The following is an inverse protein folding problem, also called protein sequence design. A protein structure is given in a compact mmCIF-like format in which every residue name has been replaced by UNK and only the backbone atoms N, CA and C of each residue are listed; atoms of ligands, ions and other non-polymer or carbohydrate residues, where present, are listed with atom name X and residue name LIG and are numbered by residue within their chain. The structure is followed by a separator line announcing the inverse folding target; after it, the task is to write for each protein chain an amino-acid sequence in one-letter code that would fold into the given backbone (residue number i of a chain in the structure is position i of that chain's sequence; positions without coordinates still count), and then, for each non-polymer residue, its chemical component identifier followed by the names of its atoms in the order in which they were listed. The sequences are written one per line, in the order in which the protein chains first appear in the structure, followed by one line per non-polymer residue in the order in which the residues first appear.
data_IF_343467982671
#
_entry.id   IF_343467982671
#
_cell.length_a   1.000
_cell.length_b   1.000
_cell.length_c   1.000
_cell.angle_alpha   90.00
_cell.angle_beta   90.00
_cell.angle_gamma   90.00
#
_symmetry.space_group_name_H-M   'P 1'
#
loop_
_entity.id
_entity.type
_entity.pdbx_description
1 polymer ?
#
# COMPACT_ATOMS: atom_id res chain seq x y z
N UNK A 1 -11.81 -10.24 16.48
CA UNK A 1 -13.47 -11.12 16.70
C UNK A 1 -14.50 -9.94 16.45
N UNK A 2 -15.03 -8.82 15.89
CA UNK A 2 -16.38 -8.41 16.18
C UNK A 2 -17.58 -9.13 16.45
N UNK A 3 -18.32 -8.81 16.98
CA UNK A 3 -19.70 -9.15 17.21
C UNK A 3 -20.66 -9.24 15.90
N UNK A 4 -21.00 -9.93 15.15
CA UNK A 4 -21.55 -9.28 13.94
C UNK A 4 -23.52 -9.65 13.98
N UNK A 5 -23.92 -10.19 15.17
CA UNK A 5 -24.89 -9.66 15.81
C UNK A 5 -25.69 -9.46 17.46
N UNK A 6 -27.03 -9.08 17.92
CA UNK A 6 -27.61 -9.26 18.59
C UNK A 6 -28.78 -9.53 18.81
N UNK A 7 -29.21 -10.26 19.87
CA UNK A 7 -30.65 -10.74 20.14
C UNK A 7 -30.97 -10.15 21.17
N UNK A 8 -31.88 -9.60 21.63
CA UNK A 8 -32.43 -8.90 22.88
C UNK A 8 -33.67 -9.63 23.08
N UNK A 9 -33.67 -10.02 24.32
CA UNK A 9 -34.81 -10.89 24.96
C UNK A 9 -35.16 -10.06 26.27
N UNK A 10 -36.04 -9.73 26.04
CA UNK A 10 -36.69 -8.99 27.42
C UNK A 10 -38.16 -9.77 27.71
N UNK A 11 -37.89 -10.43 28.94
CA UNK A 11 -39.05 -11.31 29.43
C UNK A 11 -39.96 -10.86 30.45
N UNK A 12 -40.22 -9.57 30.79
CA UNK A 12 -41.08 -9.18 31.38
C UNK A 12 -42.01 -7.77 30.42
N UNK A 13 -43.43 -8.19 30.82
CA UNK A 13 -44.47 -7.26 30.68
C UNK A 13 -45.19 -7.80 29.38
N UNK A 14 -45.18 -8.36 28.27
CA UNK A 14 -45.43 -8.38 26.88
C UNK A 14 -46.83 -9.32 26.51
N UNK A 15 -48.08 -8.72 26.75
CA UNK A 15 -49.35 -9.65 26.68
C UNK A 15 -49.98 -8.64 25.84
N UNK A 16 -49.57 -7.92 25.25
CA UNK A 16 -50.58 -6.49 24.81
C UNK A 16 -50.22 -5.74 23.29
N UNK A 17 -48.60 -6.05 23.07
CA UNK A 17 -48.42 -5.65 21.74
C UNK A 17 -47.53 -6.60 21.23
N UNK A 18 -47.94 -7.14 20.09
CA UNK A 18 -46.46 -7.56 19.24
C UNK A 18 -45.47 -7.12 18.94
N UNK A 19 -44.65 -6.97 19.80
CA UNK A 19 -42.90 -6.97 19.34
C UNK A 19 -42.55 -7.63 18.44
N UNK A 20 -42.43 -7.20 17.61
CA UNK A 20 -41.64 -7.71 16.32
C UNK A 20 -40.79 -8.07 16.19
N UNK A 21 -39.74 -8.69 15.96
CA UNK A 21 -38.03 -8.63 15.79
C UNK A 21 -37.81 -7.70 15.65
N UNK A 22 -36.44 -7.14 16.14
CA UNK A 22 -35.71 -6.37 14.95
C UNK A 22 -35.46 -6.49 13.71
N UNK A 23 -35.64 -6.13 13.03
CA UNK A 23 -35.25 -6.45 11.72
C UNK A 23 -33.67 -6.60 10.96
N UNK A 24 -33.00 -7.29 10.44
CA UNK A 24 -31.83 -7.00 10.50
C UNK A 24 -31.54 -6.08 9.42
N UNK A 25 -31.12 -4.92 9.48
CA UNK A 25 -30.92 -3.92 8.50
C UNK A 25 -30.20 -4.29 7.26
N UNK A 26 -29.65 -5.81 7.15
CA UNK A 26 -29.44 -5.83 5.19
C UNK A 26 -30.43 -6.64 5.10
N UNK A 27 -31.57 -6.15 4.60
CA UNK A 27 -33.24 -6.52 4.07
C UNK A 27 -32.70 -6.84 2.85
N UNK A 28 -31.92 -7.20 2.04
CA UNK A 28 -31.31 -7.62 0.55
C UNK A 28 -30.14 -8.64 0.14
N UNK A 29 -29.91 -9.34 1.37
CA UNK A 29 -28.53 -9.87 1.68
C UNK A 29 -28.04 -10.82 0.81
N UNK A 30 -28.83 -11.30 -0.66
CA UNK A 30 -28.98 -12.10 -1.88
C UNK A 30 -28.53 -11.05 -2.68
N UNK A 31 -28.39 -10.07 -2.52
CA UNK A 31 -28.08 -9.00 -4.13
C UNK A 31 -27.04 -8.39 -3.59
N UNK A 32 -25.92 -8.26 -4.78
CA UNK A 32 -24.43 -7.70 -4.29
C UNK A 32 -24.30 -6.07 -3.76
N UNK A 33 -23.36 -5.79 -3.21
CA UNK A 33 -23.17 -4.44 -2.80
C UNK A 33 -23.61 -3.71 -4.37
N UNK A 34 -22.52 -3.95 -5.15
CA UNK A 34 -22.34 -3.48 -6.17
C UNK A 34 -23.78 -3.02 -6.79
N UNK A 35 -24.57 -3.98 -6.87
CA UNK A 35 -26.47 -3.99 -7.58
C UNK A 35 -26.88 -3.09 -6.77
N UNK A 36 -26.67 -3.00 -5.35
CA UNK A 36 -27.42 -2.24 -4.54
C UNK A 36 -26.96 -0.35 -4.84
N UNK A 37 -26.22 -0.60 -5.01
CA UNK A 37 -24.77 1.11 -4.90
C UNK A 37 -25.75 1.35 -6.76
N UNK A 38 -25.42 0.45 -7.52
CA UNK A 38 -25.87 1.22 -8.97
C UNK A 38 -27.44 1.07 -9.30
N UNK A 39 -28.55 0.65 -8.19
CA UNK A 39 -30.03 0.32 -8.16
C UNK A 39 -29.96 1.80 -7.78
N UNK A 40 -29.39 2.25 -6.66
CA UNK A 40 -29.91 3.67 -6.08
C UNK A 40 -29.35 4.43 -6.88
N UNK A 41 -27.84 4.61 -7.74
CA UNK A 41 -27.68 5.82 -8.41
C UNK A 41 -28.88 5.07 -9.73
N UNK A 42 -29.28 4.42 -9.96
CA UNK A 42 -30.33 4.23 -11.64
C UNK A 42 -31.66 4.44 -10.97
N UNK A 43 -31.76 4.67 -10.00
CA UNK A 43 -33.63 5.61 -10.05
C UNK A 43 -33.99 4.39 -8.49
N UNK A 44 -33.56 3.76 -8.18
CA UNK A 44 -34.13 2.66 -7.37
C UNK A 44 -34.36 3.91 -5.40
N UNK A 45 -35.69 3.31 -5.28
CA UNK A 45 -36.44 4.27 -3.59
C UNK A 45 -36.28 4.06 -2.84
N UNK A 46 -36.42 2.19 -2.94
CA UNK A 46 -37.20 1.20 -1.65
C UNK A 46 -35.93 1.18 -0.47
N UNK A 47 -36.42 1.19 0.70
CA UNK A 47 -36.17 1.59 2.04
C UNK A 47 -35.20 0.28 1.99
N UNK A 48 -35.59 -0.89 1.63
CA UNK A 48 -34.95 -2.22 1.91
C UNK A 48 -33.53 -2.03 1.08
N UNK A 49 -33.46 -1.74 0.18
CA UNK A 49 -31.56 -1.14 -0.90
C UNK A 49 -31.13 -0.25 -0.17
N UNK A 50 -31.56 0.72 0.81
CA UNK A 50 -31.20 1.66 1.17
C UNK A 50 -30.67 1.42 2.60
N UNK A 51 -31.36 0.21 3.18
CA UNK A 51 -30.89 -0.01 4.79
C UNK A 51 -30.10 -1.04 4.38
N UNK A 52 -30.00 -2.11 3.47
CA UNK A 52 -29.32 -2.80 2.92
C UNK A 52 -27.65 -2.41 2.42
N UNK A 53 -27.61 -1.18 1.92
CA UNK A 53 -26.67 -0.41 1.73
C UNK A 53 -26.07 0.02 2.77
N UNK A 54 -26.47 0.77 3.63
CA UNK A 54 -25.62 1.68 4.69
C UNK A 54 -25.60 0.81 5.43
N UNK A 55 -25.94 -0.19 5.76
CA UNK A 55 -25.41 -1.65 6.59
C UNK A 55 -24.24 -2.17 6.48
N UNK A 56 -23.68 -2.24 5.37
CA UNK A 56 -23.04 -3.08 4.37
C UNK A 56 -21.47 -1.94 4.35
N UNK A 57 -21.77 -0.89 4.08
CA UNK A 57 -20.75 0.29 4.64
C UNK A 57 -20.71 0.86 5.87
N UNK A 58 -21.32 0.91 6.80
CA UNK A 58 -21.43 0.63 8.04
C UNK A 58 -19.96 -0.62 8.23
N UNK A 59 -20.17 -1.98 8.20
CA UNK A 59 -19.20 -3.07 8.45
C UNK A 59 -18.04 -2.41 7.74
N UNK A 60 -17.93 -2.03 6.09
CA UNK A 60 -16.58 -1.69 5.70
C UNK A 60 -16.08 -0.58 6.19
N UNK A 61 -16.79 0.21 6.88
CA UNK A 61 -16.25 1.43 7.38
C UNK A 61 -14.88 1.24 8.42
N UNK A 62 -15.88 0.01 9.32
CA UNK A 62 -14.75 -0.15 10.75
C UNK A 62 -13.65 -1.13 10.26
N UNK A 63 -13.54 -1.42 9.20
CA UNK A 63 -12.11 -2.15 8.56
C UNK A 63 -11.34 -1.35 8.16
N UNK A 64 -11.77 -0.12 7.33
CA UNK A 64 -10.79 0.59 6.35
C UNK A 64 -9.71 1.34 7.10
N UNK A 65 -8.32 1.54 6.61
CA UNK A 65 -7.14 2.22 7.41
C UNK A 65 -7.48 4.01 7.00
N UNK A 66 -6.73 4.55 7.29
CA UNK A 66 -6.38 6.20 7.17
C UNK A 66 -6.23 6.34 5.60
N UNK A 67 -5.85 5.60 4.66
CA UNK A 67 -5.65 5.65 2.90
C UNK A 67 -7.16 5.72 2.65
N UNK A 68 -7.53 4.43 2.93
CA UNK A 68 -8.92 4.23 2.22
C UNK A 68 -9.74 5.25 3.04
N UNK A 69 -9.73 5.82 3.91
CA UNK A 69 -10.63 6.49 4.56
C UNK A 69 -10.28 7.84 3.53
N UNK A 70 -9.35 8.08 3.76
CA UNK A 70 -8.90 9.37 2.77
C UNK A 70 -9.37 9.31 1.33
N UNK A 71 -9.08 8.53 0.99
CA UNK A 71 -9.35 8.38 -0.45
C UNK A 71 -11.20 8.36 -1.04
N UNK A 72 -12.15 7.84 0.35
CA UNK A 72 -13.28 7.82 -0.24
C UNK A 72 -13.23 9.18 -0.11
N UNK A 73 -13.19 9.77 1.14
CA UNK A 73 -13.21 11.09 1.55
C UNK A 73 -13.27 12.45 0.42
N UNK A 74 -12.16 11.88 -0.32
CA UNK A 74 -11.96 12.68 -1.85
C UNK A 74 -12.81 12.96 -2.92
N UNK A 75 -13.35 11.37 -3.01
CA UNK A 75 -13.92 11.18 -4.10
C UNK A 75 -15.48 11.64 -3.76
N UNK A 76 -15.90 11.31 -2.78
CA UNK A 76 -17.51 11.63 -2.27
C UNK A 76 -17.38 13.28 -1.96
N UNK A 77 -16.27 13.49 -1.52
CA UNK A 77 -16.41 14.97 -0.72
C UNK A 77 -16.48 15.45 0.31
N UNK A 78 -16.68 14.15 0.86
CA UNK A 78 -17.34 14.37 2.73
C UNK A 78 -16.77 12.63 3.20
N UNK A 79 -16.47 12.34 4.76
CA UNK A 79 -16.14 10.94 5.03
C UNK A 79 -17.16 9.91 4.61
N UNK A 80 -17.10 8.77 4.87
CA UNK A 80 -18.29 7.47 4.47
C UNK A 80 -18.97 7.36 5.90
N UNK A 81 -18.43 7.74 7.01
CA UNK A 81 -19.43 7.80 8.01
C UNK A 81 -20.62 8.60 8.18
N UNK A 82 -20.05 10.08 7.48
CA UNK A 82 -20.98 10.88 7.06
C UNK A 82 -22.33 10.01 6.35
N UNK A 83 -21.67 9.54 4.47
CA UNK A 83 -22.88 9.21 3.72
C UNK A 83 -23.75 8.16 4.21
N UNK A 84 -22.91 6.95 5.24
CA UNK A 84 -23.85 6.25 5.81
C UNK A 84 -25.46 6.63 6.79
N UNK A 85 -24.56 7.73 7.40
CA UNK A 85 -25.54 8.61 8.28
C UNK A 85 -26.88 8.75 7.43
N UNK A 86 -26.53 9.89 6.64
CA UNK A 86 -27.32 10.14 5.47
C UNK A 86 -28.51 9.57 5.07
N UNK A 87 -27.81 8.16 4.65
CA UNK A 87 -29.03 6.91 4.11
C UNK A 87 -29.83 6.40 5.43
N UNK A 88 -29.29 6.39 6.83
CA UNK A 88 -29.90 5.73 7.62
C UNK A 88 -31.38 6.76 7.93
N UNK A 89 -30.89 8.31 8.02
CA UNK A 89 -31.32 9.58 7.79
C UNK A 89 -32.69 9.17 6.79
N UNK A 90 -32.25 9.11 5.34
CA UNK A 90 -33.12 8.97 4.65
C UNK A 90 -34.21 7.79 4.62
N UNK A 91 -34.22 6.88 5.54
CA UNK A 91 -35.26 5.93 5.59
C UNK A 91 -35.82 6.20 7.27
N UNK A 92 -35.53 7.21 8.09
CA UNK A 92 -35.56 7.16 9.32
C UNK A 92 -37.35 8.22 9.62
N UNK A 93 -38.17 7.43 10.08
CA UNK A 93 -39.82 7.43 10.12
C UNK A 93 -39.93 8.98 10.90
N UNK A 94 -39.19 9.31 11.61
CA UNK A 94 -39.40 10.66 12.36
C UNK A 94 -39.32 11.67 11.35
N UNK A 95 -37.60 11.69 10.49
CA UNK A 95 -37.60 12.61 9.67
C UNK A 95 -38.55 12.80 8.59
N UNK A 96 -38.79 11.52 8.00
CA UNK A 96 -39.67 11.22 7.08
C UNK A 96 -41.39 12.07 7.30
N UNK A 97 -41.40 11.67 8.28
CA UNK A 97 -42.58 12.33 9.00
C UNK A 97 -42.71 14.23 9.16
N UNK A 98 -41.96 14.43 9.51
CA UNK A 98 -41.05 15.80 9.79
C UNK A 98 -41.37 16.78 8.56
N UNK A 99 -40.47 15.88 7.31
CA UNK A 99 -40.63 16.44 5.84
C UNK A 99 -41.95 16.70 5.30
N UNK A 100 -42.77 15.63 5.79
CA UNK A 100 -43.99 15.31 5.04
C UNK A 100 -45.20 16.56 5.59
N UNK A 101 -44.98 16.70 6.91
CA UNK A 101 -45.60 18.09 7.42
C UNK A 101 -44.95 19.53 6.92
N UNK A 102 -43.50 19.60 7.06
CA UNK A 102 -43.08 20.80 5.95
C UNK A 102 -43.63 20.80 4.76
N UNK A 103 -43.84 20.19 4.00
CA UNK A 103 -44.37 19.67 2.74
C UNK A 103 -45.71 20.10 3.06
N UNK A 104 -46.60 20.25 3.95
CA UNK A 104 -48.00 20.38 4.18
C UNK A 104 -49.05 19.43 4.41
N UNK A 105 -48.43 18.60 5.24
CA UNK A 105 -49.25 17.16 5.60
C UNK A 105 -49.20 17.18 7.21
N UNK A 106 -50.18 17.99 7.71
CA UNK A 106 -49.63 18.58 9.54
C UNK A 106 -50.29 16.97 9.90
N UNK A 107 -50.98 16.32 9.87
CA UNK A 107 -51.13 14.55 9.66
C UNK A 107 -51.10 13.90 7.99
N UNK A 108 -49.63 13.58 8.36
CA UNK A 108 -49.14 13.22 6.97
C UNK A 108 -49.90 11.31 6.87
N UNK A 109 -50.78 11.30 5.50
CA UNK A 109 -51.05 9.73 5.62
C UNK A 109 -49.72 8.79 4.68
N UNK A 110 -49.92 7.50 4.41
CA UNK A 110 -48.75 6.86 3.61
C UNK A 110 -48.23 7.34 2.73
N UNK A 111 -48.94 7.63 1.88
CA UNK A 111 -48.93 8.46 0.56
C UNK A 111 -47.86 10.04 0.67
N UNK A 112 -48.24 11.12 1.25
CA UNK A 112 -47.35 12.03 1.73
C UNK A 112 -45.87 11.19 2.44
N UNK A 113 -45.97 10.35 3.16
CA UNK A 113 -44.75 9.48 4.31
C UNK A 113 -43.89 9.03 2.58
N UNK A 114 -44.68 8.41 2.09
CA UNK A 114 -43.82 7.87 0.29
C UNK A 114 -43.08 8.69 -0.37
N UNK A 115 -44.06 9.89 0.05
CA UNK A 115 -43.61 10.70 -1.21
C UNK A 115 -42.22 11.37 -0.68
N UNK A 116 -42.38 12.20 0.77
CA UNK A 116 -41.14 12.71 1.56
C UNK A 116 -40.40 11.37 1.67
N UNK A 117 -40.42 10.49 1.78
CA UNK A 117 -39.38 8.88 1.79
C UNK A 117 -38.68 8.84 0.14
N UNK A 118 -39.43 8.98 -0.87
CA UNK A 118 -39.09 9.49 -1.68
C UNK A 118 -37.61 10.21 -2.09
N UNK A 119 -38.18 11.51 -1.71
CA UNK A 119 -37.50 12.78 -2.04
C UNK A 119 -36.44 13.03 -1.10
N UNK A 120 -36.55 12.18 0.29
CA UNK A 120 -35.47 12.12 0.93
C UNK A 120 -33.91 10.56 0.74
N UNK A 121 -34.78 9.70 0.01
CA UNK A 121 -33.52 8.50 -0.58
C UNK A 121 -33.12 8.98 -2.17
N UNK A 122 -34.01 10.02 -2.75
CA UNK A 122 -33.52 10.80 -4.09
C UNK A 122 -32.13 11.60 -3.52
N UNK A 123 -32.35 12.64 -2.70
CA UNK A 123 -30.99 13.16 -2.15
C UNK A 123 -30.49 12.17 -1.66
N UNK A 124 -30.00 11.60 -0.67
CA UNK A 124 -28.57 10.39 -0.43
C UNK A 124 -27.86 9.99 -2.08
N UNK A 125 -29.21 9.39 -2.77
CA UNK A 125 -28.96 8.68 -3.91
C UNK A 125 -27.91 9.40 -4.65
N UNK A 126 -27.67 10.90 -4.78
CA UNK A 126 -26.88 11.69 -5.69
C UNK A 126 -25.93 11.59 -5.53
N UNK A 127 -25.37 11.28 -4.00
CA UNK A 127 -23.64 11.22 -3.98
C UNK A 127 -23.05 9.85 -4.61
N UNK A 128 -23.95 8.92 -4.98
CA UNK A 128 -23.44 7.39 -5.18
C UNK A 128 -23.30 7.49 -6.84
N UNK A 129 -21.70 8.04 -7.33
CA UNK A 129 -21.64 8.02 -8.79
C UNK A 129 -20.98 7.11 -9.58
N UNK A 130 -20.45 6.67 -9.97
CA UNK A 130 -20.03 5.64 -11.10
C UNK A 130 -18.52 5.23 -10.40
N UNK A 131 -18.12 6.21 -10.54
CA UNK A 131 -16.42 6.25 -9.76
C UNK A 131 -16.46 5.74 -8.20
N UNK A 132 -17.39 6.29 -7.43
CA UNK A 132 -17.21 6.36 -6.14
C UNK A 132 -17.94 4.95 -5.44
N UNK A 133 -18.95 4.41 -6.53
CA UNK A 133 -18.95 2.98 -6.41
C UNK A 133 -18.21 2.14 -6.91
N UNK A 134 -17.08 2.14 -8.02
CA UNK A 134 -16.14 1.51 -7.95
C UNK A 134 -15.09 1.65 -6.99
N UNK A 135 -14.80 3.05 -6.86
CA UNK A 135 -13.93 2.94 -5.73
C UNK A 135 -14.17 2.15 -4.89
N UNK A 136 -15.41 2.80 -4.09
CA UNK A 136 -15.49 1.59 -3.02
C UNK A 136 -15.82 -0.08 -2.85
N UNK A 137 -16.10 -0.46 -4.18
CA UNK A 137 -16.29 -2.11 -4.49
C UNK A 137 -14.79 -2.38 -4.25
N UNK A 138 -14.25 -1.45 -4.71
CA UNK A 138 -12.42 -2.21 -5.26
C UNK A 138 -11.63 -2.49 -3.98
N UNK A 139 -12.11 -1.16 -2.95
CA UNK A 139 -11.41 -1.23 -1.33
C UNK A 139 -12.17 -2.24 -0.78
N UNK A 140 -13.07 -2.46 -0.58
CA UNK A 140 -14.33 -3.74 0.09
C UNK A 140 -13.89 -5.16 -0.33
N UNK A 141 -13.46 -5.39 -2.20
CA UNK A 141 -13.07 -6.79 -2.45
C UNK A 141 -11.83 -6.97 -1.87
N UNK A 142 -10.83 -5.96 -2.09
CA UNK A 142 -9.48 -5.79 -1.00
C UNK A 142 -9.26 -6.31 0.35
N UNK A 143 -10.32 -5.90 1.02
CA UNK A 143 -10.53 -6.41 2.58
C UNK A 143 -11.43 -7.38 3.04
N UNK A 144 -12.31 -8.11 1.59
CA UNK A 144 -12.78 -8.72 2.03
C UNK A 144 -12.12 -10.44 1.60
N UNK A 145 -11.00 -9.79 1.24
CA UNK A 145 -9.75 -11.14 0.34
C UNK A 145 -9.88 -11.79 1.78
N UNK A 146 -10.08 -13.94 1.74
CA UNK A 146 -9.83 -14.45 2.74
C UNK A 146 -8.55 -15.28 2.01
N UNK A 147 -7.64 -14.74 3.22
CA UNK A 147 -6.12 -14.99 2.88
C UNK A 147 -5.96 -17.09 3.44
N UNK A 148 -6.06 -18.02 2.78
CA UNK A 148 -6.26 -19.23 3.19
C UNK A 148 -4.70 -19.07 4.25
N UNK A 149 -4.59 -19.30 5.28
CA UNK A 149 -3.17 -19.47 6.07
C UNK A 149 -2.55 -20.82 6.65
N UNK A 150 -3.91 -22.18 6.25
CA UNK A 150 -3.82 -22.98 6.69
C UNK A 150 -2.93 -23.89 5.68
N UNK A 151 -3.92 -23.70 4.46
CA UNK A 151 -3.81 -24.54 3.10
C UNK A 151 -2.60 -24.18 2.41
N UNK A 152 -1.29 -24.23 3.02
CA UNK A 152 0.10 -23.21 2.12
C UNK A 152 0.04 -24.36 0.84
N UNK A 153 0.00 -23.88 -0.31
CA UNK A 153 0.47 -24.83 -1.10
C UNK A 153 1.77 -24.69 -1.13
N UNK A 154 2.69 -25.21 -2.05
CA UNK A 154 4.33 -25.80 -1.92
C UNK A 154 4.27 -25.64 -3.42
N UNK A 155 5.00 -24.52 -3.75
CA UNK A 155 5.91 -24.16 -4.78
C UNK A 155 6.58 -26.03 -5.16
N UNK A 156 5.82 -26.52 -6.46
CA UNK A 156 6.29 -27.77 -6.76
C UNK A 156 7.95 -27.71 -7.85
N UNK A 157 7.28 -26.56 -8.52
CA UNK A 157 8.09 -26.03 -9.79
C UNK A 157 7.82 -24.60 -9.71
N UNK A 158 9.02 -23.48 -10.05
CA UNK A 158 9.07 -22.12 -10.43
C UNK A 158 9.70 -22.92 -12.06
N UNK A 159 9.36 -23.42 -13.14
CA UNK A 159 10.09 -23.22 -14.73
C UNK A 159 10.07 -22.02 -15.67
N UNK A 160 10.26 -21.87 -16.67
CA UNK A 160 9.97 -20.95 -17.79
C UNK A 160 9.09 -22.26 -18.37
N UNK A 161 8.32 -22.23 -19.13
CA UNK A 161 7.66 -22.75 -20.48
C UNK A 161 8.10 -22.97 -21.93
N UNK A 162 8.57 -24.05 -22.17
CA UNK A 162 9.33 -23.78 -23.45
C UNK A 162 11.43 -23.93 -23.25
N UNK A 163 11.61 -23.12 -24.35
CA UNK A 163 12.85 -22.79 -24.42
C UNK A 163 13.21 -21.72 -23.00
N UNK A 164 14.01 -21.75 -22.02
CA UNK A 164 14.50 -21.23 -20.76
C UNK A 164 15.48 -19.85 -20.94
N UNK A 165 16.39 -20.58 -21.87
CA UNK A 165 16.77 -19.22 -22.68
C UNK A 165 16.46 -18.11 -23.42
N UNK A 166 16.05 -18.72 -24.11
CA UNK A 166 14.97 -17.29 -25.37
C UNK A 166 13.97 -16.63 -24.18
N UNK A 167 13.32 -17.19 -23.36
CA UNK A 167 12.17 -16.82 -22.38
C UNK A 167 13.23 -15.71 -21.68
N UNK A 168 14.16 -16.03 -20.94
CA UNK A 168 14.73 -14.98 -20.38
C UNK A 168 15.04 -14.10 -21.22
N UNK A 169 15.74 -14.14 -21.99
CA UNK A 169 16.40 -13.14 -23.05
C UNK A 169 14.87 -12.21 -23.32
N UNK A 170 14.07 -12.66 -23.54
CA UNK A 170 12.84 -11.98 -23.81
C UNK A 170 12.43 -11.14 -22.78
N UNK A 171 12.17 -11.59 -21.28
CA UNK A 171 12.23 -10.67 -20.45
C UNK A 171 13.10 -9.80 -20.26
N UNK A 172 14.64 -9.95 -20.53
CA UNK A 172 15.57 -9.08 -20.07
C UNK A 172 15.40 -8.20 -20.82
N UNK A 173 14.86 -8.04 -22.12
CA UNK A 173 15.07 -7.27 -23.29
C UNK A 173 13.69 -6.36 -22.95
N UNK A 174 12.89 -6.79 -22.43
CA UNK A 174 11.14 -6.71 -22.91
C UNK A 174 11.98 -5.49 -20.97
N UNK A 175 12.45 -5.74 -20.42
CA UNK A 175 13.07 -5.07 -19.18
C UNK A 175 13.87 -3.71 -19.05
N UNK A 176 15.05 -4.13 -20.16
CA UNK A 176 15.47 -3.22 -20.62
C UNK A 176 15.03 -1.96 -21.61
N UNK A 177 14.00 -2.17 -22.37
CA UNK A 177 13.19 -1.71 -23.00
C UNK A 177 12.26 -0.58 -22.33
N UNK A 178 11.70 -1.08 -21.26
CA UNK A 178 10.75 -0.34 -20.15
C UNK A 178 11.81 0.66 -19.78
N UNK A 179 13.01 0.36 -19.16
CA UNK A 179 13.48 0.97 -17.92
C UNK A 179 14.09 2.70 -19.32
N UNK A 180 14.44 1.90 -20.51
CA UNK A 180 15.15 3.33 -21.40
C UNK A 180 13.97 4.37 -21.64
N UNK A 181 12.79 3.32 -21.66
CA UNK A 181 11.22 4.35 -22.38
C UNK A 181 11.24 5.75 -20.94
N UNK A 182 11.88 4.59 -19.90
CA UNK A 182 10.75 5.79 -18.30
C UNK A 182 12.16 6.11 -17.93
N UNK A 183 13.70 6.38 -18.46
CA UNK A 183 14.51 6.90 -18.00
C UNK A 183 14.46 8.40 -17.19
N UNK A 184 13.71 8.82 -18.20
CA UNK A 184 13.71 10.67 -17.85
C UNK A 184 11.92 10.60 -17.11
N UNK A 185 11.33 9.78 -16.79
CA UNK A 185 10.49 10.16 -15.98
C UNK A 185 10.06 9.67 -14.52
N UNK A 186 11.35 9.22 -14.23
CA UNK A 186 11.43 8.32 -12.95
C UNK A 186 12.74 8.71 -12.36
N UNK A 187 12.94 9.36 -11.23
CA UNK A 187 13.42 10.25 -10.43
C UNK A 187 15.22 8.72 -10.47
N UNK A 188 15.02 7.79 -9.97
CA UNK A 188 15.84 7.13 -9.86
C UNK A 188 16.37 6.10 -11.32
N UNK A 189 15.81 6.33 -12.04
CA UNK A 189 16.27 5.87 -13.32
C UNK A 189 17.32 7.04 -13.93
N UNK A 190 16.88 8.41 -13.94
CA UNK A 190 17.36 9.49 -14.46
C UNK A 190 18.77 9.25 -13.92
N UNK A 191 19.19 9.03 -12.74
CA UNK A 191 20.20 9.13 -11.54
C UNK A 191 21.07 8.34 -12.20
N UNK A 192 20.68 6.86 -12.63
CA UNK A 192 21.74 5.89 -13.27
C UNK A 192 22.46 5.79 -14.11
N UNK A 193 20.98 6.04 -14.79
CA UNK A 193 20.95 6.49 -16.31
C UNK A 193 21.75 7.54 -16.67
N UNK A 194 21.70 8.85 -16.05
CA UNK A 194 22.50 10.14 -16.37
C UNK A 194 23.43 11.04 -15.73
N UNK A 195 22.82 10.91 -14.67
CA UNK A 195 23.82 11.83 -13.43
C UNK A 195 24.34 10.74 -12.61
N UNK A 196 25.48 10.41 -12.91
CA UNK A 196 26.84 9.40 -12.27
C UNK A 196 27.00 10.13 -10.97
N UNK A 197 26.96 11.29 -10.58
CA UNK A 197 27.44 12.14 -9.46
C UNK A 197 26.54 12.31 -8.24
N UNK A 198 25.38 11.66 -9.10
CA UNK A 198 24.11 11.87 -7.96
C UNK A 198 23.17 10.56 -7.24
N UNK A 199 24.44 9.81 -7.55
CA UNK A 199 23.96 7.61 -7.32
C UNK A 199 23.77 7.95 -6.08
N UNK A 200 24.83 8.63 -5.23
CA UNK A 200 24.44 8.29 -3.77
C UNK A 200 22.96 9.04 -3.13
N UNK A 201 22.36 9.68 -3.98
CA UNK A 201 21.39 10.28 -3.63
C UNK A 201 20.10 9.64 -4.24
N UNK A 202 20.73 8.16 -4.20
CA UNK A 202 19.21 7.45 -4.55
C UNK A 202 18.38 6.89 -3.26
N UNK A 203 17.48 7.39 -3.26
CA UNK A 203 16.77 7.26 -1.78
C UNK A 203 15.66 5.67 -1.89
N UNK A 204 14.92 5.48 -0.83
CA UNK A 204 14.61 4.24 -0.67
C UNK A 204 12.88 4.42 -1.86
N UNK A 205 12.72 5.50 -1.47
CA UNK A 205 10.99 5.82 -1.82
C UNK A 205 11.61 6.48 -3.33
N UNK A 206 12.59 6.88 -4.06
CA UNK A 206 12.98 6.63 -5.02
C UNK A 206 13.00 5.01 -5.94
N UNK A 207 13.57 4.36 -5.35
CA UNK A 207 13.09 3.03 -5.30
C UNK A 207 12.01 2.59 -5.30
N UNK A 208 11.02 2.76 -4.55
CA UNK A 208 9.65 2.41 -4.21
C UNK A 208 9.02 2.79 -5.13
N UNK A 209 9.00 3.93 -5.69
CA UNK A 209 8.40 4.74 -6.92
C UNK A 209 8.60 3.44 -7.99
N UNK A 210 9.48 3.35 -8.65
CA UNK A 210 10.39 3.13 -9.56
C UNK A 210 9.47 1.65 -9.48
N UNK A 211 9.49 0.83 -8.09
CA UNK A 211 9.21 -0.37 -8.08
C UNK A 211 7.63 -0.63 -8.64
N UNK A 212 6.50 0.41 -7.54
CA UNK A 212 5.20 0.76 -7.69
C UNK A 212 4.62 0.76 -9.54
N UNK A 213 5.29 1.69 -10.41
CA UNK A 213 5.44 1.87 -11.56
C UNK A 213 5.42 0.59 -12.32
N UNK A 214 6.75 -0.07 -12.30
CA UNK A 214 7.05 -1.56 -13.20
C UNK A 214 5.80 -2.18 -12.83
N UNK A 215 5.43 -2.52 -11.65
CA UNK A 215 4.60 -3.68 -11.24
C UNK A 215 2.75 -2.78 -11.81
N UNK A 216 2.73 -1.63 -11.70
CA UNK A 216 1.59 -1.10 -12.38
C UNK A 216 1.42 -1.28 -13.59
N UNK A 217 2.37 -0.70 -14.32
CA UNK A 217 2.71 -1.17 -15.83
C UNK A 217 2.60 -2.23 -16.51
N UNK A 218 3.55 -3.05 -15.81
CA UNK A 218 4.17 -4.21 -16.67
C UNK A 218 4.15 -5.06 -15.47
N UNK A 219 2.79 -6.22 -14.48
CA UNK A 219 3.00 -7.21 -14.12
C UNK A 219 4.15 -8.06 -14.04
N UNK A 220 4.25 -8.31 -15.25
CA UNK A 220 5.38 -9.25 -15.90
C UNK A 220 6.38 -9.25 -15.93
N UNK A 221 6.57 -8.15 -15.56
CA UNK A 221 8.17 -7.46 -15.36
C UNK A 221 8.86 -7.34 -14.00
N UNK A 222 7.98 -7.88 -13.03
CA UNK A 222 7.93 -8.04 -11.50
C UNK A 222 9.67 -8.48 -11.31
N UNK A 223 10.13 -7.61 -10.31
CA UNK A 223 11.61 -7.70 -10.04
C UNK A 223 12.12 -9.36 -9.69
N UNK A 224 11.90 -10.00 -9.11
CA UNK A 224 12.13 -11.46 -8.26
C UNK A 224 11.92 -12.08 -9.73
N UNK A 225 11.17 -11.93 -11.21
CA UNK A 225 10.72 -12.28 -11.90
C UNK A 225 11.84 -11.78 -13.35
N UNK A 226 12.39 -11.32 -13.27
CA UNK A 226 13.50 -10.77 -14.16
C UNK A 226 15.00 -10.77 -13.92
N UNK A 227 14.89 -10.92 -12.34
CA UNK A 227 16.24 -11.47 -11.27
C UNK A 227 16.35 -12.75 -12.01
N UNK A 228 15.17 -13.32 -12.01
CA UNK A 228 15.47 -14.84 -12.15
C UNK A 228 16.35 -14.81 -13.41
N UNK A 229 15.63 -14.65 -14.34
CA UNK A 229 15.95 -14.60 -15.92
C UNK A 229 17.85 -14.24 -16.25
N UNK A 230 17.55 -12.89 -15.59
CA UNK A 230 19.44 -12.64 -15.57
C UNK A 230 20.42 -13.50 -14.37
N UNK A 231 19.93 -13.94 -13.69
CA UNK A 231 20.06 -15.12 -13.20
C UNK A 231 20.75 -16.71 -13.51
N UNK A 232 19.43 -16.71 -14.63
CA UNK A 232 19.10 -18.07 -15.39
C UNK A 232 21.00 -17.78 -16.54
N UNK A 233 20.76 -16.20 -17.51
CA UNK A 233 21.56 -15.60 -18.15
C UNK A 233 23.24 -15.74 -17.98
N UNK A 234 23.15 -15.41 -16.88
CA UNK A 234 24.96 -14.78 -15.88
C UNK A 234 25.32 -15.71 -15.24
N UNK A 235 24.34 -17.21 -15.05
CA UNK A 235 25.01 -18.22 -14.64
C UNK A 235 25.14 -17.79 -12.95
N UNK A 236 24.85 -16.72 -12.58
CA UNK A 236 24.43 -16.65 -11.30
C UNK A 236 24.15 -17.85 -9.72
N UNK A 237 24.66 -18.17 -9.17
CA UNK A 237 24.33 -19.10 -7.97
C UNK A 237 24.76 -18.60 -6.64
N UNK A 238 24.69 -17.29 -6.58
CA UNK A 238 24.87 -16.83 -5.02
C UNK A 238 22.94 -17.00 -4.74
N UNK A 239 22.72 -16.40 -2.93
CA UNK A 239 21.54 -16.12 -2.67
C UNK A 239 20.70 -14.96 -3.63
N UNK A 240 19.27 -15.31 -3.23
CA UNK A 240 17.96 -14.67 -3.72
C UNK A 240 18.09 -13.07 -3.19
N UNK A 241 18.00 -12.07 -3.51
CA UNK A 241 18.13 -10.98 -3.26
C UNK A 241 16.51 -10.68 -2.00
N UNK A 242 17.11 -9.89 -1.15
CA UNK A 242 16.53 -9.30 0.24
C UNK A 242 14.89 -9.54 0.06
N UNK A 243 14.42 -8.92 -1.19
CA UNK A 243 13.37 -8.01 -1.13
C UNK A 243 12.92 -7.41 -2.78
N UNK A 244 12.08 -7.19 -2.95
CA UNK A 244 11.75 -6.61 -4.85
C UNK A 244 12.67 -5.35 -5.07
N UNK A 245 12.91 -4.59 -3.64
CA UNK A 245 13.74 -3.23 -4.27
C UNK A 245 14.99 -3.63 -4.29
N UNK A 246 15.69 -4.43 -3.42
CA UNK A 246 17.02 -4.51 -3.48
C UNK A 246 16.91 -5.45 -4.87
N UNK A 247 16.25 -6.75 -5.20
CA UNK A 247 16.35 -6.73 -6.53
C UNK A 247 16.65 -6.00 -7.58
N UNK A 248 15.90 -4.83 -7.40
CA UNK A 248 15.56 -3.51 -8.40
C UNK A 248 16.54 -3.29 -8.51
N UNK A 249 16.88 -2.40 -7.66
CA UNK A 249 18.29 -1.86 -7.58
C UNK A 249 19.62 -2.82 -8.65
N UNK A 250 19.52 -4.03 -8.18
CA UNK A 250 20.80 -4.77 -8.50
C UNK A 250 20.83 -4.78 -10.24
N UNK A 251 19.27 -5.02 -10.49
CA UNK A 251 18.86 -5.47 -12.20
C UNK A 251 18.52 -3.54 -12.77
N UNK A 252 18.67 -2.55 -12.37
CA UNK A 252 18.91 -1.32 -12.63
C UNK A 252 20.42 -1.08 -13.13
N UNK A 253 21.05 -1.33 -12.07
CA UNK A 253 22.88 -1.34 -12.21
C UNK A 253 22.85 -2.17 -13.76
N UNK A 254 22.79 -3.76 -13.54
CA UNK A 254 23.23 -4.92 -14.85
C UNK A 254 22.48 -3.99 -15.85
N UNK A 255 21.36 -3.38 -15.87
CA UNK A 255 20.95 -2.47 -17.38
C UNK A 255 21.89 -1.88 -17.54
N UNK A 256 22.25 -0.81 -16.67
CA UNK A 256 23.15 0.39 -17.13
C UNK A 256 24.00 -0.13 -17.14
N UNK A 257 24.97 -0.83 -17.36
CA UNK A 257 25.99 -1.02 -16.83
C UNK A 257 26.78 -1.07 -15.91
N UNK A 258 27.00 -0.41 -14.78
CA UNK A 258 27.16 -0.55 -13.58
C UNK A 258 27.51 -1.79 -12.62
N UNK A 259 27.01 -2.65 -13.00
CA UNK A 259 27.91 -4.54 -12.90
C UNK A 259 27.44 -5.33 -14.01
N UNK A 260 28.88 -5.66 -14.68
CA UNK A 260 29.08 -6.51 -16.24
C UNK A 260 28.10 -7.99 -15.89
N UNK A 261 27.74 -8.06 -14.12
CA UNK A 261 26.75 -9.38 -14.15
C UNK A 261 26.15 -9.02 -13.01
N UNK A 262 25.04 -9.83 -12.71
CA UNK A 262 24.16 -10.02 -11.89
C UNK A 262 24.86 -9.79 -10.27
N UNK A 263 24.19 -8.69 -9.44
CA UNK A 263 25.29 -8.85 -8.24
C UNK A 263 24.36 -8.08 -7.47
N UNK A 264 24.32 -8.83 -6.58
CA UNK A 264 23.50 -8.71 -5.04
C UNK A 264 23.64 -7.70 -4.75
N UNK A 265 22.98 -6.64 -4.38
CA UNK A 265 22.93 -5.52 -3.68
C UNK A 265 23.80 -5.16 -2.07
N UNK A 266 23.20 -5.87 -1.45
CA UNK A 266 24.22 -6.69 -0.10
C UNK A 266 25.23 -6.70 0.16
N UNK A 267 26.02 -7.80 -1.12
CA UNK A 267 27.02 -8.22 -1.72
C UNK A 267 27.84 -7.30 -2.15
N UNK A 268 27.25 -6.36 -3.06
CA UNK A 268 27.82 -5.13 -3.27
C UNK A 268 28.32 -3.77 -2.32
N UNK A 269 27.26 -3.65 -1.42
CA UNK A 269 27.29 -2.58 0.10
C UNK A 269 28.15 -3.65 0.63
N UNK A 270 28.70 -4.92 1.15
CA UNK A 270 29.64 -5.32 2.08
C UNK A 270 30.85 -5.08 1.12
N UNK A 271 30.95 -5.22 0.04
CA UNK A 271 32.31 -5.73 -0.65
C UNK A 271 33.27 -3.78 -0.61
N UNK A 272 32.02 -3.01 -0.93
CA UNK A 272 32.36 -1.23 -1.07
C UNK A 272 32.85 -1.37 0.20
N UNK A 273 32.05 -1.60 1.48
CA UNK A 273 32.50 -1.10 2.50
C UNK A 273 33.83 -1.86 3.06
N UNK A 274 34.11 -2.76 2.49
CA UNK A 274 35.51 -3.70 2.86
C UNK A 274 36.49 -2.95 2.11
N UNK A 275 36.17 -2.26 1.11
CA UNK A 275 37.20 -1.79 0.02
C UNK A 275 37.61 0.10 0.37
N UNK A 276 36.40 0.63 1.31
CA UNK A 276 36.62 1.69 1.54
C UNK A 276 37.60 2.01 3.21
N UNK A 277 37.16 0.80 3.88
CA UNK A 277 37.54 0.70 5.02
C UNK A 277 38.98 0.55 4.60
N UNK A 278 39.56 -0.41 4.00
CA UNK A 278 40.70 -0.90 3.49
C UNK A 278 41.80 0.12 3.03
N UNK A 279 40.76 1.51 2.16
CA UNK A 279 41.37 2.12 1.61
C UNK A 279 41.68 3.72 2.53
N UNK A 280 40.79 3.44 3.61
CA UNK A 280 40.92 4.71 5.08
C UNK A 280 42.16 4.35 5.70
N UNK A 281 42.07 3.04 5.91
CA UNK A 281 43.25 2.18 7.03
C UNK A 281 44.48 2.15 6.08
N UNK A 282 44.81 2.31 4.95
CA UNK A 282 46.18 1.91 4.10
C UNK A 282 46.87 3.18 4.79
N UNK A 283 46.34 4.35 4.57
CA UNK A 283 46.74 5.51 4.67
C UNK A 283 48.34 6.33 6.41
N UNK A 284 48.23 7.45 6.23
CA UNK A 284 48.58 7.69 8.03
C UNK A 284 47.93 8.22 8.21
N UNK A 285 46.61 8.27 8.05
CA UNK A 285 45.54 8.68 8.89
C UNK A 285 45.07 7.84 10.24
N UNK A 286 44.35 8.88 10.81
CA UNK A 286 43.89 8.18 12.17
C UNK A 286 42.60 6.74 11.44
N UNK A 287 43.17 5.84 12.34
CA UNK A 287 42.24 5.05 11.97
C UNK A 287 40.96 5.02 12.88
N UNK A 288 39.72 4.00 12.41
CA UNK A 288 38.33 3.86 13.19
C UNK A 288 38.41 3.31 14.18
N UNK A 289 38.24 3.48 15.76
CA UNK A 289 38.56 2.30 16.73
C UNK A 289 37.07 1.61 16.46
N UNK A 290 37.42 0.52 17.71
CA UNK A 290 36.42 -0.51 17.77
C UNK A 290 34.97 -0.07 17.70
N UNK A 291 34.75 0.64 18.31
CA UNK A 291 33.23 1.73 18.49
C UNK A 291 32.71 1.80 17.61
N UNK A 292 33.85 3.06 16.56
CA UNK A 292 33.41 3.41 15.84
C UNK A 292 33.20 2.31 14.26
N UNK A 293 34.06 1.25 14.28
CA UNK A 293 33.81 0.35 13.44
C UNK A 293 32.25 -0.66 13.48
N UNK A 294 32.44 -0.82 14.61
CA UNK A 294 30.67 -1.43 15.38
C UNK A 294 29.49 -0.18 14.51
N UNK A 295 29.45 0.89 14.78
CA UNK A 295 28.55 1.83 13.76
C UNK A 295 28.86 1.77 12.66
N UNK A 296 29.94 1.86 11.78
CA UNK A 296 30.15 1.40 10.59
C UNK A 296 29.39 0.49 9.79
N UNK A 297 29.43 -0.93 10.60
CA UNK A 297 29.14 -1.89 10.36
C UNK A 297 27.11 -1.80 10.13
N UNK A 298 27.13 -1.29 11.39
CA UNK A 298 25.16 -0.98 11.42
C UNK A 298 24.44 -0.17 10.34
N UNK A 299 25.85 0.76 9.88
CA UNK A 299 24.97 1.82 8.65
C UNK A 299 25.23 0.97 7.61
N UNK A 300 26.41 0.33 7.42
CA UNK A 300 26.37 -0.63 6.45
C UNK A 300 25.03 -1.30 6.17
N UNK A 301 24.83 -2.75 6.88
CA UNK A 301 23.69 -2.98 7.39
C UNK A 301 22.60 -2.18 6.87
N UNK A 302 22.21 -1.26 7.26
CA UNK A 302 21.15 -0.10 6.96
C UNK A 302 21.57 0.04 5.23
N UNK A 303 22.21 0.59 5.09
CA UNK A 303 22.66 0.43 3.53
C UNK A 303 22.35 -0.69 2.50
N UNK A 304 22.33 -1.68 2.96
CA UNK A 304 21.94 -2.72 2.42
C UNK A 304 20.73 -3.30 2.04
N UNK A 305 20.14 -2.67 2.74
CA UNK A 305 18.48 -2.98 2.62
C UNK A 305 17.65 -1.02 2.30
N UNK A 306 18.04 -0.33 2.77
CA UNK A 306 17.62 1.65 2.63
C UNK A 306 18.24 2.37 1.71
N UNK A 307 19.36 1.77 1.14
CA UNK A 307 20.00 2.51 0.16
C UNK A 307 20.63 3.58 0.14
N UNK A 308 20.34 4.64 1.31
CA UNK A 308 21.00 5.89 2.27
C UNK A 308 21.24 5.64 3.19
N UNK A 309 22.14 6.40 4.00
CA UNK A 309 21.56 6.53 5.60
C UNK A 309 21.60 8.25 5.53
N UNK A 310 20.28 8.87 6.06
CA UNK A 310 20.14 10.12 6.60
C UNK A 310 20.47 10.36 7.87
N UNK A 311 20.65 11.39 8.87
CA UNK A 311 20.74 12.15 10.13
C UNK A 311 19.66 11.43 10.66
N UNK A 312 18.30 11.25 10.33
CA UNK A 312 16.88 10.95 10.59
C UNK A 312 16.88 9.68 11.13
N UNK A 313 17.43 8.50 10.17
CA UNK A 313 17.75 7.05 10.27
C UNK A 313 18.57 6.87 11.32
N UNK A 314 19.08 7.80 12.13
CA UNK A 314 19.90 7.21 13.58
C UNK A 314 18.99 7.59 14.69
N UNK A 315 18.17 7.61 14.53
CA UNK A 315 17.11 7.90 15.50
C UNK A 315 15.74 6.62 15.44
N UNK A 316 16.34 5.93 14.53
CA UNK A 316 15.55 4.56 13.95
C UNK A 316 16.16 3.17 14.89
N UNK A 317 15.78 2.16 14.94
CA UNK A 317 16.64 0.75 15.06
C UNK A 317 17.59 0.91 13.67
N UNK A 318 18.48 -0.17 14.26
CA UNK A 318 18.66 -0.31 15.57
C UNK A 318 19.65 0.68 16.25
N UNK A 319 19.99 2.21 15.78
CA UNK A 319 20.56 3.33 15.98
C UNK A 319 20.16 3.44 17.39
N UNK A 320 19.08 3.96 17.30
CA UNK A 320 18.12 4.16 18.65
C UNK A 320 18.57 3.33 19.85
N UNK A 321 18.59 2.01 19.89
CA UNK A 321 19.14 1.01 20.85
C UNK A 321 20.08 1.35 21.33
N UNK A 322 21.18 1.89 20.52
CA UNK A 322 22.61 2.42 20.69
C UNK A 322 22.71 3.90 21.48
N UNK A 323 21.91 4.15 21.44
CA UNK A 323 22.14 5.79 21.65
C UNK A 323 22.13 6.98 21.00
N UNK A 324 21.70 6.06 19.48
CA UNK A 324 21.06 7.05 18.37
C UNK A 324 22.36 8.27 17.44
N UNK A 325 21.84 9.61 17.21
CA UNK A 325 22.42 10.32 16.78
C UNK A 325 23.85 10.97 18.17
N UNK A 326 22.97 10.65 18.58
CA UNK A 326 23.83 11.56 20.16
C UNK A 326 25.07 10.37 20.15
N UNK A 327 24.70 9.31 19.93
CA UNK A 327 26.41 8.09 20.19
C UNK A 327 27.03 8.43 18.90
N UNK A 328 26.52 8.73 17.63
CA UNK A 328 27.51 8.82 16.65
C UNK A 328 28.31 10.03 16.69
N UNK A 329 27.07 10.75 17.25
CA UNK A 329 28.44 12.64 17.63
C UNK A 329 29.11 12.22 18.65
N UNK A 330 28.77 11.14 19.46
CA UNK A 330 30.16 10.84 20.56
C UNK A 330 31.34 10.65 19.69
N UNK A 331 30.80 9.62 19.03
CA UNK A 331 32.01 8.44 18.23
C UNK A 331 32.40 9.64 16.89
N UNK A 332 32.25 10.10 16.55
CA UNK A 332 32.91 10.92 15.39
C UNK A 332 32.78 12.22 15.42
N UNK A 333 32.02 13.09 16.06
CA UNK A 333 32.27 14.89 16.46
C UNK A 333 31.83 15.27 15.50
N UNK A 334 32.60 16.22 14.76
CA UNK A 334 31.78 17.18 13.79
C UNK A 334 32.54 16.71 12.49
N UNK A 335 32.82 15.32 12.37
CA UNK A 335 33.32 14.28 11.58
C UNK A 335 32.24 13.56 11.23
N UNK A 336 30.54 13.40 11.65
CA UNK A 336 29.80 12.75 11.84
C UNK A 336 29.24 12.95 10.33
N UNK A 337 28.87 14.26 9.27
CA UNK A 337 28.03 14.09 9.08
C UNK A 337 28.94 13.69 7.64
N UNK A 338 30.36 13.86 7.83
CA UNK A 338 31.70 13.24 6.33
C UNK A 338 31.66 12.38 6.43
N UNK A 339 31.47 11.18 7.68
CA UNK A 339 31.79 9.63 7.53
C UNK A 339 30.07 9.46 6.74
N UNK A 340 29.24 9.89 6.99
CA UNK A 340 27.85 9.77 6.75
C UNK A 340 27.76 9.59 4.59
N UNK A 341 28.59 10.99 4.73
CA UNK A 341 28.72 10.82 3.22
C UNK A 341 29.41 10.33 2.48
N UNK A 342 30.64 10.37 3.12
CA UNK A 342 31.58 9.00 2.59
C UNK A 342 31.13 8.35 2.58
N UNK A 343 30.22 7.27 3.26
CA UNK A 343 29.73 5.97 3.54
C UNK A 343 28.67 5.76 2.30
N UNK A 344 27.36 6.75 1.95
CA UNK A 344 26.46 6.93 1.26
C UNK A 344 27.54 7.07 -0.09
N UNK A 345 28.49 7.50 -0.33
CA UNK A 345 28.86 7.54 -1.88
C UNK A 345 30.11 6.60 -2.21
N UNK A 346 30.49 5.97 -1.59
CA UNK A 346 31.46 4.52 -1.19
C UNK A 346 30.58 3.28 -1.38
N UNK A 347 29.51 3.21 -0.79
CA UNK A 347 28.40 2.39 -0.79
C UNK A 347 27.79 2.18 -1.75
N UNK A 348 27.39 3.11 -2.68
CA UNK A 348 26.37 3.35 -3.52
C UNK A 348 27.38 3.00 -5.10
N UNK A 349 28.58 3.40 -5.22
CA UNK A 349 29.17 3.09 -6.11
C UNK A 349 29.04 1.72 -7.12
#
# INVERSE_FOLDING_TARGET
LAKTHYVIIDAVGVTKSLKTASQPLDSKPSIPFKDLAYGLMMGDRSEETVSSLASRLSRLDTKLDATDQAQIAEMAGRPLAGIIRDLFDAIDADKVEADAKAAGHPEPDDAAMNTAREARIKHAANLFTGPLINLIDTIRRDHEQTIDHDSKDKLLRAEWAGDVTENAQKITQDFVTYLNANRDQVAALTIYFNTPARRSEVSFAMVKDLLHRLTTDQPRLAPLTVWRAYAHLDGYKGDNPASDLTALVALVRRVTGLDDKLTRHSDRVRRNFQNWILKRHSGAGEKFTEAQMDWLRMIRDHLATSFIIEPDDLDMAPFDGKGGMGQMYALFGEGMQGVMTEMNEALSA
#
